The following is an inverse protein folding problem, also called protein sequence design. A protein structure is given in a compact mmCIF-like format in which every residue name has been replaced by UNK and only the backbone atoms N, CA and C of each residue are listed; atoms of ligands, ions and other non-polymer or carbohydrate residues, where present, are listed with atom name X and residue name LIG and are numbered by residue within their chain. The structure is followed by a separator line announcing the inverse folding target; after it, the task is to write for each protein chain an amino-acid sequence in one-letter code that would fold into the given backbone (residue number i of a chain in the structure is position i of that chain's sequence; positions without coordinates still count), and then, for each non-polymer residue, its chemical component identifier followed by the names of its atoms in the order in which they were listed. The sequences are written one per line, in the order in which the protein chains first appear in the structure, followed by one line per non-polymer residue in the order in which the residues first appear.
data_IF_802892612915
#
_entry.id   IF_802892612915
#
_cell.length_a   1.000
_cell.length_b   1.000
_cell.length_c   1.000
_cell.angle_alpha   90.00
_cell.angle_beta   90.00
_cell.angle_gamma   90.00
#
_symmetry.space_group_name_H-M   'P 1'
#
loop_
_entity.id
_entity.type
_entity.pdbx_description
1 polymer ?
#
# COMPACT_ATOMS: atom_id res chain seq x y z
N UNK A 1 72.50 -2.40 -43.72
CA UNK A 1 72.40 -3.32 -42.60
C UNK A 1 70.92 -3.30 -42.10
N UNK A 2 69.82 -4.03 -42.39
CA UNK A 2 68.51 -3.87 -41.33
C UNK A 2 68.12 -5.32 -41.08
N UNK A 3 67.99 -5.67 -40.00
CA UNK A 3 67.88 -7.31 -39.24
C UNK A 3 66.48 -7.06 -39.43
N UNK A 4 65.65 -7.99 -40.25
CA UNK A 4 63.85 -8.17 -39.56
C UNK A 4 64.11 -9.24 -38.84
N UNK A 5 63.26 -8.79 -37.92
CA UNK A 5 62.56 -9.49 -36.86
C UNK A 5 61.76 -10.96 -37.35
N UNK A 6 62.10 -12.23 -37.23
CA UNK A 6 62.06 -13.12 -37.62
C UNK A 6 59.97 -13.50 -36.75
N UNK A 7 59.52 -14.41 -38.06
CA UNK A 7 57.87 -14.46 -37.85
C UNK A 7 57.79 -15.67 -36.53
N UNK A 8 58.63 -15.54 -35.85
CA UNK A 8 58.04 -16.68 -34.53
C UNK A 8 57.86 -16.05 -33.24
N UNK A 9 58.53 -14.34 -32.99
CA UNK A 9 58.20 -14.00 -31.84
C UNK A 9 56.64 -13.06 -31.82
N UNK A 10 56.13 -13.00 -32.84
CA UNK A 10 54.73 -12.22 -33.15
C UNK A 10 53.88 -13.44 -32.81
N UNK A 11 53.96 -14.70 -32.60
CA UNK A 11 52.79 -15.50 -32.26
C UNK A 11 53.16 -15.55 -30.69
N UNK A 12 54.43 -15.48 -30.38
CA UNK A 12 54.39 -15.70 -28.37
C UNK A 12 54.00 -14.88 -27.50
N UNK A 13 53.84 -13.54 -28.21
CA UNK A 13 52.73 -12.25 -27.72
C UNK A 13 51.86 -12.26 -27.92
N UNK A 14 51.06 -12.88 -29.04
CA UNK A 14 49.81 -13.37 -29.00
C UNK A 14 48.94 -14.41 -27.82
N UNK A 15 49.85 -15.19 -27.51
CA UNK A 15 49.63 -16.38 -26.42
C UNK A 15 49.47 -16.14 -25.56
N UNK A 16 50.07 -15.02 -25.12
CA UNK A 16 50.36 -15.12 -23.65
C UNK A 16 49.18 -13.71 -23.30
N UNK A 17 49.02 -13.05 -24.32
CA UNK A 17 47.58 -11.86 -23.89
C UNK A 17 45.71 -12.54 -24.77
N UNK A 18 45.97 -13.71 -25.18
CA UNK A 18 44.82 -14.54 -25.47
C UNK A 18 44.45 -15.50 -24.05
N UNK A 19 45.77 -15.80 -23.24
CA UNK A 19 45.64 -16.38 -21.78
C UNK A 19 44.97 -15.45 -21.05
N UNK A 20 45.95 -13.70 -20.61
CA UNK A 20 45.15 -13.48 -19.46
C UNK A 20 43.82 -12.28 -19.77
N UNK A 21 43.59 -12.18 -21.33
CA UNK A 21 41.98 -11.62 -21.96
C UNK A 21 40.97 -13.26 -21.86
N UNK A 22 41.67 -14.06 -21.77
CA UNK A 22 40.61 -14.90 -20.97
C UNK A 22 40.59 -15.46 -19.69
N UNK A 23 41.27 -15.05 -18.86
CA UNK A 23 41.43 -14.72 -17.35
C UNK A 23 40.36 -13.62 -16.88
N UNK A 24 40.14 -12.54 -17.62
CA UNK A 24 39.56 -11.67 -17.45
C UNK A 24 37.98 -12.27 -17.42
N UNK A 25 37.38 -12.82 -18.40
CA UNK A 25 35.94 -13.43 -18.70
C UNK A 25 35.78 -14.66 -18.00
N UNK A 26 35.36 -15.37 -16.66
CA UNK A 26 34.77 -15.39 -15.96
C UNK A 26 34.71 -15.31 -14.46
N UNK A 27 34.93 -14.29 -13.98
CA UNK A 27 34.30 -14.68 -12.59
C UNK A 27 33.45 -15.36 -12.42
N UNK A 28 33.90 -16.52 -11.62
CA UNK A 28 32.82 -17.75 -11.54
C UNK A 28 31.27 -17.10 -11.24
N UNK A 29 30.20 -17.48 -11.87
CA UNK A 29 28.78 -17.45 -11.53
C UNK A 29 28.88 -18.01 -9.82
N UNK A 30 28.81 -17.41 -8.89
CA UNK A 30 28.33 -17.66 -7.85
C UNK A 30 27.22 -18.34 -7.71
N UNK A 31 26.88 -19.27 -7.03
CA UNK A 31 25.97 -20.12 -6.96
C UNK A 31 24.60 -19.53 -6.86
N UNK A 32 23.26 -19.14 -7.70
CA UNK A 32 22.56 -18.60 -7.89
C UNK A 32 22.17 -17.11 -8.57
N UNK A 33 23.35 -17.09 -9.22
CA UNK A 33 22.95 -16.32 -10.65
C UNK A 33 22.11 -16.39 -11.43
N UNK A 34 21.09 -15.94 -12.05
CA UNK A 34 20.80 -16.30 -13.17
C UNK A 34 21.19 -16.45 -14.02
N UNK A 35 21.22 -16.95 -15.32
CA UNK A 35 21.93 -16.76 -16.60
C UNK A 35 21.47 -15.53 -17.18
N UNK A 36 22.24 -15.04 -17.90
CA UNK A 36 21.90 -13.67 -18.69
C UNK A 36 21.88 -12.87 -17.35
N UNK A 37 21.86 -12.85 -16.33
CA UNK A 37 21.89 -11.42 -15.30
C UNK A 37 23.33 -11.32 -15.00
N UNK A 38 23.65 -10.07 -14.51
CA UNK A 38 24.81 -9.48 -13.94
C UNK A 38 24.89 -9.81 -12.45
N UNK A 39 25.74 -10.61 -12.10
CA UNK A 39 25.83 -10.15 -10.39
C UNK A 39 27.03 -9.97 -9.70
N UNK A 40 27.04 -9.15 -8.97
CA UNK A 40 27.58 -8.36 -7.91
C UNK A 40 27.75 -8.34 -6.39
N UNK A 41 28.68 -8.93 -5.86
CA UNK A 41 28.34 -8.89 -3.97
C UNK A 41 26.27 -9.51 -3.95
N UNK A 42 26.17 -8.84 -3.44
CA UNK A 42 24.58 -8.89 -3.34
C UNK A 42 23.19 -8.41 -4.03
N UNK A 43 23.96 -7.87 -4.77
CA UNK A 43 23.34 -7.25 -6.61
C UNK A 43 23.25 -8.03 -7.52
N UNK A 44 21.59 -8.30 -8.26
CA UNK A 44 21.38 -8.95 -8.86
C UNK A 44 20.51 -7.75 -9.89
N UNK A 45 21.44 -7.96 -11.36
CA UNK A 45 20.66 -6.85 -12.60
C UNK A 45 20.29 -7.89 -13.55
N UNK A 46 18.86 -7.72 -13.73
CA UNK A 46 18.40 -8.06 -14.83
C UNK A 46 17.84 -7.50 -15.94
N UNK A 47 17.93 -6.64 -16.26
CA UNK A 47 17.49 -5.67 -16.88
C UNK A 47 17.72 -5.69 -18.65
N UNK A 48 16.70 -5.27 -19.48
CA UNK A 48 16.61 -4.96 -20.54
C UNK A 48 16.80 -6.93 -21.56
N UNK A 49 16.20 -7.88 -20.44
CA UNK A 49 16.57 -9.45 -21.00
C UNK A 49 15.23 -10.17 -21.84
N UNK A 50 14.28 -8.87 -21.58
CA UNK A 50 12.66 -9.56 -22.13
C UNK A 50 12.05 -10.51 -21.38
N UNK A 51 12.38 -10.36 -19.89
CA UNK A 51 11.83 -11.47 -18.73
C UNK A 51 10.16 -11.41 -18.58
N UNK A 52 9.45 -12.56 -18.95
CA UNK A 52 8.26 -12.60 -18.74
C UNK A 52 7.73 -12.47 -16.95
N UNK A 53 8.97 -13.05 -16.02
CA UNK A 53 8.40 -13.55 -14.57
C UNK A 53 9.90 -13.35 -14.04
N UNK A 54 9.69 -13.07 -12.93
CA UNK A 54 10.74 -12.99 -11.78
C UNK A 54 11.64 -14.34 -11.98
N UNK A 55 13.34 -14.03 -11.97
CA UNK A 55 13.88 -15.25 -11.99
C UNK A 55 14.35 -15.82 -10.91
N UNK A 56 15.16 -16.84 -10.33
CA UNK A 56 15.38 -17.73 -9.44
C UNK A 56 16.15 -16.72 -8.87
N UNK A 57 16.73 -16.00 -7.88
CA UNK A 57 17.44 -15.61 -7.08
C UNK A 57 18.51 -15.85 -5.58
N UNK A 58 19.21 -15.60 -5.77
CA UNK A 58 20.52 -16.23 -4.33
C UNK A 58 19.49 -14.90 -3.02
N UNK A 59 19.07 -15.69 -1.84
CA UNK A 59 18.62 -15.37 -0.41
C UNK A 59 19.58 -14.09 -0.38
N UNK A 60 20.55 -13.92 -0.54
CA UNK A 60 21.58 -13.06 -0.01
C UNK A 60 21.25 -11.40 -0.58
N UNK A 61 20.51 -11.59 -1.74
CA UNK A 61 20.23 -10.42 -2.38
C UNK A 61 19.86 -9.39 -1.69
N UNK A 62 20.31 -8.25 -1.97
CA UNK A 62 19.98 -7.04 -1.25
C UNK A 62 19.49 -5.90 -2.56
N UNK A 63 19.87 -6.35 -3.91
CA UNK A 63 19.28 -5.43 -4.67
C UNK A 63 19.09 -6.24 -5.96
N UNK A 64 18.12 -5.91 -5.92
CA UNK A 64 17.37 -7.10 -7.43
C UNK A 64 16.92 -5.57 -8.30
N UNK A 65 17.23 -5.62 -9.58
CA UNK A 65 17.00 -4.71 -10.71
C UNK A 65 16.23 -5.56 -11.58
N UNK A 66 15.06 -5.98 -11.77
CA UNK A 66 14.56 -6.45 -12.68
C UNK A 66 13.83 -5.07 -14.17
N UNK A 67 13.98 -4.12 -14.12
CA UNK A 67 13.90 -2.84 -14.74
C UNK A 67 13.67 -3.12 -16.52
N UNK A 68 12.86 -2.67 -17.10
CA UNK A 68 12.54 -2.88 -18.77
C UNK A 68 13.02 -4.18 -19.34
N UNK A 69 12.29 -4.96 -18.46
CA UNK A 69 11.59 -6.24 -19.01
C UNK A 69 10.21 -6.43 -19.49
N UNK A 70 9.43 -7.15 -19.87
CA UNK A 70 7.87 -7.49 -19.86
C UNK A 70 7.15 -8.15 -19.05
N UNK A 71 7.96 -8.51 -17.67
CA UNK A 71 6.66 -8.77 -16.83
C UNK A 71 5.31 -8.36 -16.43
N UNK A 72 4.82 -9.57 -16.68
CA UNK A 72 3.27 -9.56 -16.30
C UNK A 72 2.69 -9.50 -15.21
N UNK A 73 3.16 -10.25 -14.49
CA UNK A 73 2.40 -10.76 -13.23
C UNK A 73 3.75 -11.22 -12.01
N UNK A 74 3.21 -10.76 -10.69
CA UNK A 74 4.35 -11.31 -9.73
C UNK A 74 3.71 -12.23 -9.10
N UNK A 75 4.11 -13.71 -9.17
CA UNK A 75 3.65 -15.13 -9.02
C UNK A 75 3.80 -14.66 -7.02
N UNK A 76 2.78 -15.88 -6.96
CA UNK A 76 2.60 -15.61 -4.90
C UNK A 76 4.15 -16.31 -4.86
N UNK A 77 5.06 -15.68 -3.91
CA UNK A 77 6.03 -16.31 -3.37
C UNK A 77 7.10 -15.86 -4.01
N UNK A 78 7.48 -15.36 -5.66
CA UNK A 78 8.22 -14.82 -6.11
C UNK A 78 9.43 -14.11 -5.84
N UNK A 79 9.09 -13.36 -4.64
CA UNK A 79 10.58 -12.87 -3.49
C UNK A 79 10.33 -13.88 -2.63
N UNK A 80 10.04 -14.75 -2.24
CA UNK A 80 9.83 -15.61 -0.77
C UNK A 80 11.21 -15.90 -0.26
N UNK A 81 11.56 -15.64 0.80
CA UNK A 81 13.04 -16.03 1.13
C UNK A 81 14.03 -15.13 1.00
N UNK A 82 13.57 -13.92 0.24
CA UNK A 82 14.74 -12.80 0.04
C UNK A 82 14.57 -11.40 0.97
N UNK A 83 14.78 -12.13 2.23
CA UNK A 83 14.37 -11.42 3.76
C UNK A 83 15.97 -10.29 3.75
N UNK A 84 17.29 -10.59 3.27
CA UNK A 84 17.58 -9.42 3.02
C UNK A 84 17.47 -8.01 2.05
N UNK A 85 16.68 -8.14 1.09
CA UNK A 85 16.41 -7.36 0.05
C UNK A 85 15.94 -6.17 0.64
N UNK A 86 16.96 -5.26 0.25
CA UNK A 86 16.44 -3.53 0.35
C UNK A 86 16.14 -2.63 -0.65
N UNK A 87 16.14 -3.17 -1.78
CA UNK A 87 15.80 -2.33 -2.76
C UNK A 87 15.45 -3.40 -3.81
N UNK A 88 14.03 -3.03 -4.49
CA UNK A 88 13.62 -3.75 -5.66
C UNK A 88 12.80 -2.90 -6.32
N UNK A 89 13.55 -3.06 -7.91
CA UNK A 89 13.28 -2.37 -9.17
C UNK A 89 12.39 -3.26 -10.40
N UNK A 90 11.34 -2.70 -10.53
CA UNK A 90 10.44 -3.84 -11.81
C UNK A 90 9.59 -2.95 -12.23
N UNK A 91 9.92 -1.32 -11.89
CA UNK A 91 9.72 -0.69 -13.25
C UNK A 91 9.68 -1.10 -14.90
N UNK A 92 9.33 0.02 -15.51
CA UNK A 92 8.82 -0.19 -16.90
C UNK A 92 8.60 -1.81 -17.39
N UNK A 93 7.76 -2.33 -16.58
CA UNK A 93 7.41 -3.92 -17.14
C UNK A 93 5.85 -3.41 -17.33
N UNK A 94 5.36 -5.12 -17.80
CA UNK A 94 3.97 -4.80 -18.17
C UNK A 94 2.68 -5.43 -16.78
N UNK A 95 3.27 -5.22 -15.36
CA UNK A 95 2.65 -5.60 -14.35
C UNK A 95 1.16 -4.87 -14.61
N UNK A 96 0.30 -5.71 -14.27
CA UNK A 96 -1.08 -6.15 -14.07
C UNK A 96 -1.89 -5.81 -12.89
N UNK A 97 -1.24 -6.39 -11.90
CA UNK A 97 -1.58 -6.62 -10.70
C UNK A 97 -0.82 -7.19 -9.51
N UNK A 98 -1.02 -6.51 -8.61
CA UNK A 98 0.06 -7.16 -7.84
C UNK A 98 -0.84 -8.16 -6.48
N UNK A 99 -0.56 -9.32 -6.59
CA UNK A 99 -1.29 -10.31 -5.80
C UNK A 99 -0.85 -10.13 -4.52
N UNK A 100 -2.12 -10.72 -3.61
CA UNK A 100 -1.68 -10.57 -1.91
C UNK A 100 -0.65 -11.01 -1.74
N UNK A 101 0.47 -10.39 -0.52
CA UNK A 101 1.88 -11.38 -0.10
C UNK A 101 2.60 -11.67 -0.98
N UNK A 102 2.39 -10.45 -2.50
CA UNK A 102 3.29 -10.47 -3.34
C UNK A 102 4.47 -10.11 -2.79
N UNK A 103 4.72 -9.34 -1.75
CA UNK A 103 6.34 -8.55 -0.93
C UNK A 103 6.14 -9.31 0.67
N UNK A 104 5.59 -10.45 0.82
CA UNK A 104 5.44 -11.38 1.58
C UNK A 104 7.14 -11.53 2.24
N UNK A 105 7.23 -11.74 3.54
CA UNK A 105 8.60 -11.85 4.46
C UNK A 105 9.60 -10.66 3.79
N UNK A 106 9.45 -9.92 3.25
CA UNK A 106 10.14 -8.59 3.05
C UNK A 106 10.93 -7.77 3.66
N UNK A 107 10.79 -7.68 4.75
CA UNK A 107 10.89 -7.14 6.64
C UNK A 107 12.20 -6.55 6.32
N UNK A 108 13.00 -6.14 5.06
CA UNK A 108 14.56 -5.35 4.99
C UNK A 108 13.86 -4.47 3.97
N UNK A 109 13.20 -4.71 3.00
CA UNK A 109 12.32 -3.89 2.02
C UNK A 109 12.72 -2.16 2.05
N UNK A 110 13.12 -1.01 1.73
CA UNK A 110 13.41 0.16 2.24
C UNK A 110 12.73 1.01 0.40
N UNK A 111 13.06 0.52 -0.92
CA UNK A 111 12.61 1.22 -1.79
C UNK A 111 11.84 -0.04 -2.96
N UNK A 112 11.24 0.36 -3.08
CA UNK A 112 10.30 -0.33 -4.22
C UNK A 112 9.83 0.63 -5.48
N UNK A 113 10.19 0.13 -6.30
CA UNK A 113 9.78 1.05 -7.78
C UNK A 113 8.79 0.00 -9.00
N UNK A 114 7.59 0.55 -8.84
CA UNK A 114 6.83 0.00 -9.78
C UNK A 114 6.15 0.71 -10.96
N UNK A 115 6.62 2.35 -10.77
CA UNK A 115 5.93 3.02 -11.55
C UNK A 115 6.63 2.53 -13.19
N UNK A 116 5.75 2.93 -14.20
CA UNK A 116 5.46 3.10 -15.70
C UNK A 116 5.36 1.31 -15.65
N UNK A 117 4.33 0.76 -15.39
CA UNK A 117 3.57 -0.41 -15.18
C UNK A 117 2.35 -0.38 -16.03
N UNK A 118 1.21 -1.44 -15.70
CA UNK A 118 -0.03 -1.42 -16.18
C UNK A 118 -0.90 -1.76 -14.53
N UNK A 119 -0.60 -1.26 -13.35
CA UNK A 119 -0.98 -1.70 -12.46
C UNK A 119 -2.68 -1.08 -12.20
N UNK A 120 -3.59 -1.71 -12.50
CA UNK A 120 -5.46 -0.99 -12.07
C UNK A 120 -5.64 -1.16 -10.84
N UNK A 121 -5.58 -2.20 -10.36
CA UNK A 121 -5.99 -2.54 -8.17
C UNK A 121 -4.76 -2.72 -7.51
N UNK A 122 -5.01 -2.23 -6.47
CA UNK A 122 -3.94 -2.85 -5.36
C UNK A 122 -4.57 -3.13 -4.47
N UNK A 123 -4.76 -4.74 -3.94
CA UNK A 123 -5.23 -5.14 -2.90
C UNK A 123 -4.73 -4.67 -1.34
N UNK A 124 -5.51 -4.41 -0.56
CA UNK A 124 -5.49 -3.53 0.65
C UNK A 124 -4.32 -4.34 1.51
N UNK A 125 -3.93 -5.66 0.65
CA UNK A 125 -2.93 -6.65 1.76
C UNK A 125 -1.51 -6.30 0.96
N UNK A 126 -1.78 -5.71 -0.01
CA UNK A 126 -0.07 -5.54 -1.46
C UNK A 126 0.95 -5.48 -0.60
N UNK A 127 0.71 -4.64 0.59
CA UNK A 127 1.92 -3.97 0.73
C UNK A 127 2.22 -4.09 2.44
N UNK A 128 1.26 -5.33 3.31
CA UNK A 128 1.46 -5.54 4.22
C UNK A 128 2.63 -6.14 4.85
N UNK A 129 3.12 -6.44 5.90
CA UNK A 129 4.22 -6.82 6.45
C UNK A 129 5.71 -6.05 5.87
N UNK A 130 5.50 -4.42 5.45
CA UNK A 130 6.76 -3.97 4.89
C UNK A 130 7.35 -2.93 5.83
N UNK A 131 7.27 -3.12 7.26
CA UNK A 131 7.69 -1.91 7.93
C UNK A 131 8.95 -1.52 8.09
N UNK A 132 9.59 -1.12 7.39
CA UNK A 132 10.89 -0.32 6.71
C UNK A 132 10.70 0.19 5.53
N UNK A 133 9.43 -0.32 4.47
CA UNK A 133 9.54 0.93 3.42
C UNK A 133 9.63 2.01 3.90
N UNK A 134 10.31 2.51 2.88
CA UNK A 134 10.59 4.03 2.95
C UNK A 134 10.24 5.06 1.77
N UNK A 135 10.50 4.05 0.54
CA UNK A 135 9.97 4.58 -0.79
C UNK A 135 8.92 3.98 -1.40
N UNK A 136 7.74 4.25 -2.01
CA UNK A 136 7.14 3.15 -3.06
C UNK A 136 6.77 4.42 -3.74
N UNK A 137 7.14 3.92 -5.28
CA UNK A 137 6.86 4.41 -6.74
C UNK A 137 5.80 3.61 -7.38
N UNK A 138 4.71 4.14 -7.16
CA UNK A 138 3.40 3.66 -8.10
C UNK A 138 2.97 4.41 -9.60
N UNK A 139 3.60 6.15 -9.66
CA UNK A 139 3.66 6.43 -10.55
C UNK A 139 3.37 6.38 -11.73
N UNK A 140 2.50 6.62 -13.29
CA UNK A 140 2.62 6.38 -14.54
C UNK A 140 1.97 4.47 -14.23
N UNK A 141 1.19 4.27 -13.80
CA UNK A 141 0.23 3.26 -13.68
C UNK A 141 -0.99 3.06 -14.20
N UNK A 142 -2.20 2.41 -13.52
CA UNK A 142 -3.20 2.39 -14.74
C UNK A 142 -4.64 2.51 -13.30
N UNK A 143 -4.12 3.06 -11.83
CA UNK A 143 -4.68 2.69 -10.57
C UNK A 143 -6.12 3.35 -10.76
N UNK A 144 -7.06 3.34 -10.36
CA UNK A 144 -8.08 3.36 -10.48
C UNK A 144 -9.07 4.23 -9.09
N UNK A 145 -8.72 3.15 -8.09
CA UNK A 145 -9.51 3.72 -6.67
C UNK A 145 -8.62 2.74 -5.52
N UNK A 146 -8.53 3.08 -4.89
CA UNK A 146 -7.27 2.73 -3.94
C UNK A 146 -8.51 2.50 -2.27
N UNK A 147 -8.41 1.30 -2.12
CA UNK A 147 -9.26 1.17 -0.76
C UNK A 147 -8.56 2.07 1.07
N UNK A 148 -9.34 2.51 1.58
CA UNK A 148 -8.90 3.10 3.01
C UNK A 148 -8.04 1.92 3.63
N UNK A 149 -7.03 2.96 4.07
CA UNK A 149 -5.94 1.48 4.60
C UNK A 149 -4.76 1.15 3.98
N UNK A 150 -4.78 1.22 2.49
CA UNK A 150 -3.72 0.60 1.86
C UNK A 150 -2.49 0.57 2.04
N UNK A 151 -2.24 1.77 2.62
CA UNK A 151 -1.18 2.35 3.05
C UNK A 151 -0.96 2.46 4.37
N UNK A 152 -2.00 2.13 5.21
CA UNK A 152 -1.96 2.66 6.82
C UNK A 152 -0.33 1.76 8.17
N UNK A 153 -0.42 0.62 6.98
CA UNK A 153 0.75 0.01 7.97
C UNK A 153 2.10 0.33 7.42
N UNK A 154 2.47 1.19 6.46
CA UNK A 154 3.78 1.70 5.90
C UNK A 154 4.08 2.78 6.70
N UNK A 155 4.93 2.57 8.51
CA UNK A 155 5.05 3.78 9.48
C UNK A 155 6.42 4.12 8.99
N UNK A 156 7.24 3.46 8.36
CA UNK A 156 8.77 4.23 8.30
C UNK A 156 8.50 4.86 6.60
N UNK A 157 6.99 4.93 6.17
CA UNK A 157 6.94 6.01 4.98
C UNK A 157 7.85 7.39 4.81
N UNK A 158 8.42 7.31 3.43
CA UNK A 158 9.27 9.04 3.51
C UNK A 158 8.54 9.31 2.34
N UNK A 159 8.47 8.57 1.68
CA UNK A 159 7.71 9.15 -0.23
C UNK A 159 7.17 7.95 -1.07
N UNK A 160 5.86 8.79 -1.44
CA UNK A 160 4.61 8.19 -1.82
C UNK A 160 4.69 8.37 -3.46
N UNK A 161 4.43 8.13 -4.62
CA UNK A 161 3.96 8.85 -5.34
C UNK A 161 3.48 7.63 -6.33
N UNK A 162 1.78 8.35 -6.34
CA UNK A 162 0.52 8.14 -7.19
C UNK A 162 0.08 8.93 -8.42
N UNK A 163 1.11 10.10 -8.82
CA UNK A 163 0.57 10.79 -9.59
C UNK A 163 0.36 9.80 -10.95
N UNK A 164 0.36 10.50 -12.19
CA UNK A 164 0.04 10.02 -13.64
C UNK A 164 -0.50 8.94 -13.53
N UNK A 165 -1.67 8.56 -12.44
CA UNK A 165 -2.42 7.42 -12.63
C UNK A 165 -3.72 7.75 -12.87
N UNK A 166 -4.82 6.86 -13.16
CA UNK A 166 -6.39 7.06 -13.24
C UNK A 166 -7.08 7.23 -12.16
N UNK A 167 -6.63 7.66 -11.53
CA UNK A 167 -7.73 8.28 -10.00
C UNK A 167 -8.61 8.67 -9.92
N UNK A 168 -9.61 8.20 -9.30
CA UNK A 168 -11.17 8.80 -9.48
C UNK A 168 -11.09 9.25 -8.34
N UNK A 169 -11.35 10.79 -8.25
CA UNK A 169 -10.98 11.33 -7.03
C UNK A 169 -13.01 11.90 -6.34
N UNK A 170 -13.38 10.72 -5.68
CA UNK A 170 -14.42 11.01 -5.17
C UNK A 170 -14.53 11.20 -3.34
N UNK A 171 -15.59 11.13 -2.47
CA UNK A 171 -15.33 11.18 -1.13
C UNK A 171 -14.46 10.32 -0.58
N UNK A 172 -14.19 9.19 -1.08
CA UNK A 172 -13.45 8.11 -0.42
C UNK A 172 -11.97 8.44 -0.50
N UNK A 173 -11.36 9.29 -1.43
CA UNK A 173 -10.06 9.85 -1.52
C UNK A 173 -9.68 10.61 -0.38
N UNK A 174 -10.46 10.99 0.40
CA UNK A 174 -10.06 12.12 1.06
C UNK A 174 -8.96 11.89 2.43
N UNK A 175 -8.83 10.27 2.54
CA UNK A 175 -8.19 9.52 3.66
C UNK A 175 -6.52 9.91 2.66
N UNK A 176 -6.23 9.87 2.05
CA UNK A 176 -5.47 10.22 1.10
C UNK A 176 -4.90 11.75 1.17
N UNK A 177 -5.98 12.19 0.73
CA UNK A 177 -5.30 13.31 1.09
C UNK A 177 -5.14 14.07 2.12
N UNK A 178 -5.29 13.42 3.16
CA UNK A 178 -4.71 13.52 4.61
C UNK A 178 -3.64 13.04 4.62
N UNK A 179 -3.30 11.70 4.38
CA UNK A 179 -2.29 11.02 4.67
C UNK A 179 -1.04 12.08 3.76
N UNK A 180 -1.44 12.22 2.43
CA UNK A 180 -0.27 13.34 1.61
C UNK A 180 0.02 14.58 2.26
N UNK A 181 -0.83 14.99 2.95
CA UNK A 181 -0.62 16.56 3.74
C UNK A 181 0.31 16.07 5.04
N UNK A 182 0.05 15.35 5.97
CA UNK A 182 0.62 14.54 6.77
C UNK A 182 2.45 14.13 6.51
N UNK A 183 2.44 13.87 5.21
CA UNK A 183 3.89 13.19 4.89
C UNK A 183 4.40 15.07 4.52
N UNK A 184 3.76 15.70 3.88
CA UNK A 184 4.40 16.76 3.28
C UNK A 184 4.64 18.35 4.21
N UNK A 185 3.81 18.01 5.79
CA UNK A 185 4.51 18.04 6.71
C UNK A 185 5.56 18.15 7.38
N UNK A 186 5.98 16.70 6.96
CA UNK A 186 6.84 16.25 7.80
C UNK A 186 8.77 16.70 6.72
N UNK A 187 8.37 17.65 6.21
CA UNK A 187 9.52 18.22 5.24
C UNK A 187 9.37 16.74 3.92
N UNK A 188 8.73 16.04 3.92
CA UNK A 188 8.61 14.95 2.40
C UNK A 188 7.86 15.84 1.53
N UNK A 189 8.31 16.94 1.13
CA UNK A 189 7.71 17.84 -0.19
C UNK A 189 7.75 17.28 -2.11
N UNK A 190 7.40 15.49 -1.64
CA UNK A 190 7.56 14.40 -2.71
C UNK A 190 6.47 13.21 -2.92
N UNK A 191 5.71 13.61 -1.83
CA UNK A 191 4.22 12.69 -1.43
C UNK A 191 3.44 13.61 -2.81
N UNK A 192 3.47 12.68 -3.83
CA UNK A 192 2.73 13.08 -4.86
C UNK A 192 1.35 12.53 -5.74
N UNK A 193 0.06 13.01 -5.73
CA UNK A 193 -1.31 12.24 -6.71
C UNK A 193 -2.02 12.82 -6.68
N UNK A 194 -2.66 12.90 -8.34
CA UNK A 194 -3.08 13.96 -8.93
C UNK A 194 -4.80 13.04 -9.53
N UNK A 195 -5.80 13.76 -9.31
CA UNK A 195 -7.02 13.32 -9.79
C UNK A 195 -6.93 13.04 -11.51
N UNK A 196 -7.60 12.66 -11.86
CA UNK A 196 -7.68 12.05 -13.81
C UNK A 196 -9.22 12.36 -13.38
N UNK A 197 -9.80 11.42 -12.33
CA UNK A 197 -11.46 12.08 -12.61
C UNK A 197 -12.22 12.38 -10.69
N UNK A 198 -13.14 13.00 -10.97
CA UNK A 198 -13.79 13.74 -12.30
C UNK A 198 -13.13 14.85 -13.49
N UNK A 199 -13.38 15.00 -14.61
CA UNK A 199 -13.07 16.03 -15.25
C UNK A 199 -13.10 17.76 -14.81
N UNK A 200 -13.70 18.13 -13.84
CA UNK A 200 -13.66 19.07 -13.29
C UNK A 200 -12.73 19.64 -12.22
N UNK A 201 -12.30 18.22 -11.71
CA UNK A 201 -10.96 18.19 -11.40
C UNK A 201 -9.57 17.84 -11.41
N UNK A 202 -9.55 17.44 -12.53
CA UNK A 202 -8.14 17.01 -13.53
C UNK A 202 -7.12 17.79 -13.41
N UNK A 203 -6.25 16.66 -12.80
CA UNK A 203 -4.72 17.56 -12.97
C UNK A 203 -4.63 17.55 -11.59
N UNK A 204 -5.91 18.35 -10.15
CA UNK A 204 -5.80 18.91 -9.27
C UNK A 204 -4.52 17.63 -8.50
N UNK A 205 -4.25 18.31 -7.40
CA UNK A 205 -3.24 17.66 -6.58
C UNK A 205 -4.52 17.27 -5.60
N UNK A 206 -4.48 15.59 -5.01
CA UNK A 206 -5.32 15.21 -4.35
C UNK A 206 -5.18 15.63 -2.88
N UNK A 207 -3.53 15.99 -2.47
CA UNK A 207 -3.65 16.54 -0.92
C UNK A 207 -4.08 18.11 -0.70
N UNK A 208 -4.79 18.90 -1.54
CA UNK A 208 -5.35 19.46 -1.93
C UNK A 208 -6.72 19.87 -1.89
N UNK A 209 -7.60 18.78 -2.07
CA UNK A 209 -8.74 18.49 -2.65
C UNK A 209 -9.69 18.89 -1.13
N UNK A 210 -10.87 19.26 -1.28
CA UNK A 210 -12.07 19.52 0.28
C UNK A 210 -13.02 18.79 0.10
N UNK A 211 -13.51 17.78 0.93
CA UNK A 211 -14.84 17.48 0.68
C UNK A 211 -15.97 18.14 -0.21
N UNK A 212 -16.19 19.57 0.12
CA UNK A 212 -17.22 20.51 -0.84
C UNK A 212 -17.08 19.85 -2.53
N UNK A 213 -15.03 20.05 -2.62
CA UNK A 213 -15.37 20.05 -4.34
C UNK A 213 -15.71 18.70 -4.69
N UNK A 214 -15.81 17.79 -3.91
CA UNK A 214 -16.16 16.17 -4.07
C UNK A 214 -17.97 16.36 -4.22
N UNK A 215 -18.26 17.07 -3.42
CA UNK A 215 -20.02 16.98 -2.75
C UNK A 215 -20.14 16.10 -2.38
N UNK A 216 -19.41 16.14 -1.52
CA UNK A 216 -19.40 15.04 0.13
C UNK A 216 -21.03 15.40 1.26
N UNK A 217 -21.81 14.65 1.34
CA UNK A 217 -22.61 14.74 2.43
C UNK A 217 -22.43 14.19 3.73
N UNK A 218 -22.59 15.55 4.48
CA UNK A 218 -22.08 15.26 6.22
C UNK A 218 -23.11 14.03 6.41
N UNK A 219 -22.75 13.35 7.98
CA UNK A 219 -24.09 12.71 7.73
C UNK A 219 -25.14 13.13 8.56
N UNK A 220 -26.46 12.39 8.14
CA UNK A 220 -27.59 12.75 8.63
C UNK A 220 -28.05 12.01 9.61
N UNK A 221 -28.90 11.71 10.40
CA UNK A 221 -29.20 11.22 11.48
C UNK A 221 -30.77 10.97 10.98
N UNK A 222 -31.23 9.77 10.54
CA UNK A 222 -32.56 9.30 10.05
C UNK A 222 -33.78 8.36 10.92
N UNK A 223 -32.99 7.60 11.99
CA UNK A 223 -33.91 7.42 13.61
C UNK A 223 -33.16 7.25 14.60
N UNK A 224 -33.59 8.34 15.54
CA UNK A 224 -32.92 8.76 17.04
C UNK A 224 -33.72 7.12 17.72
N UNK A 225 -32.28 7.41 18.60
CA UNK A 225 -33.12 5.98 19.44
C UNK A 225 -34.06 6.39 21.10
N UNK A 226 -34.55 5.71 21.65
CA UNK A 226 -35.56 6.47 22.88
C UNK A 226 -34.57 6.10 24.34
N UNK A 227 -35.54 6.41 25.58
CA UNK A 227 -35.03 5.88 26.72
C UNK A 227 -35.51 4.68 26.68
N UNK A 228 -34.52 3.45 27.73
CA UNK A 228 -34.96 2.48 27.67
C UNK A 228 -35.01 1.70 29.52
N UNK A 229 -36.26 1.11 30.06
CA UNK A 229 -35.59 0.83 31.06
C UNK A 229 -36.20 -0.71 30.59
N UNK A 230 -34.99 -1.54 31.25
CA UNK A 230 -34.91 -3.25 31.12
C UNK A 230 -34.36 -3.63 32.50
N UNK A 231 -35.50 -4.44 32.59
CA UNK A 231 -34.76 -5.51 33.57
C UNK A 231 -33.20 -6.23 33.13
N UNK A 232 -32.28 -6.48 34.14
CA UNK A 232 -31.60 -6.89 33.92
C UNK A 232 -31.71 -8.77 33.65
N UNK A 233 -30.92 -9.02 32.75
CA UNK A 233 -30.48 -9.91 32.11
C UNK A 233 -31.65 -10.46 30.74
N UNK A 234 -32.18 -9.43 30.60
CA UNK A 234 -32.68 -9.05 29.26
C UNK A 234 -31.82 -8.46 28.00
N UNK A 235 -32.57 -8.17 26.94
CA UNK A 235 -31.74 -7.34 25.57
C UNK A 235 -32.53 -6.22 25.53
N UNK A 236 -31.53 -5.13 25.16
CA UNK A 236 -31.95 -3.86 24.80
C UNK A 236 -31.44 -3.24 23.19
N UNK A 237 -31.89 -2.56 22.86
CA UNK A 237 -31.66 -2.45 21.30
C UNK A 237 -31.96 -0.73 21.32
N UNK A 238 -30.53 -0.12 21.07
CA UNK A 238 -30.65 1.36 20.60
C UNK A 238 -30.77 1.83 19.24
N UNK A 239 -31.88 2.18 18.47
CA UNK A 239 -31.27 2.32 16.75
C UNK A 239 -30.97 3.29 16.57
N UNK A 240 -29.92 3.56 15.31
CA UNK A 240 -29.24 5.10 15.22
C UNK A 240 -29.16 4.46 13.65
N UNK A 241 -29.87 5.14 12.77
CA UNK A 241 -29.61 4.80 11.55
C UNK A 241 -29.54 6.32 10.61
N UNK A 242 -28.55 6.46 9.94
CA UNK A 242 -27.78 7.37 9.15
C UNK A 242 -27.83 7.88 7.73
N UNK A 243 -27.25 8.78 7.47
CA UNK A 243 -27.05 8.59 5.51
C UNK A 243 -26.48 9.78 5.48
N UNK A 244 -25.14 9.25 4.80
CA UNK A 244 -24.56 10.02 4.30
C UNK A 244 -23.45 9.76 2.94
N UNK A 245 -22.09 10.79 2.33
CA UNK A 245 -21.62 10.30 1.48
C UNK A 245 -20.38 10.96 1.84
N UNK A 246 -19.17 10.11 2.14
CA UNK A 246 -19.92 8.56 1.99
C UNK A 246 -19.98 7.92 3.30
N UNK A 247 -20.79 6.78 3.08
CA UNK A 247 -21.68 5.96 3.93
C UNK A 247 -20.86 5.92 5.56
N UNK A 248 -21.57 7.10 6.61
CA UNK A 248 -21.31 7.27 7.49
C UNK A 248 -20.65 5.70 8.40
N UNK A 249 -19.98 5.81 9.31
CA UNK A 249 -19.43 5.15 10.54
C UNK A 249 -20.40 5.21 11.63
N UNK A 250 -20.65 4.72 12.45
CA UNK A 250 -21.54 4.10 13.75
C UNK A 250 -21.12 4.29 14.06
N UNK A 251 -21.29 5.04 15.77
CA UNK A 251 -20.06 4.88 16.55
C UNK A 251 -21.15 4.86 18.17
N UNK A 252 -20.76 4.54 19.02
CA UNK A 252 -21.75 4.35 20.05
C UNK A 252 -21.11 5.02 21.27
N UNK A 253 -21.13 5.90 22.09
CA UNK A 253 -20.72 6.13 23.33
C UNK A 253 -22.08 6.10 24.56
N UNK A 254 -20.97 5.62 25.70
CA UNK A 254 -21.88 5.14 27.03
C UNK A 254 -20.84 6.43 27.77
N UNK A 255 -21.77 7.31 28.52
CA UNK A 255 -21.55 8.16 29.06
C UNK A 255 -19.87 8.81 28.91
N UNK A 256 -20.24 9.62 27.59
CA UNK A 256 -19.37 10.18 27.15
C UNK A 256 -18.08 9.23 26.16
N UNK A 257 -17.94 8.39 26.37
CA UNK A 257 -16.87 7.24 25.86
C UNK A 257 -17.43 6.19 24.69
N UNK A 258 -16.45 6.04 24.01
CA UNK A 258 -16.88 5.17 22.76
C UNK A 258 -16.62 3.70 23.38
N UNK A 259 -18.12 3.25 22.81
CA UNK A 259 -18.01 1.53 23.39
C UNK A 259 -17.25 0.68 22.61
N UNK A 260 -16.32 -0.07 23.17
CA UNK A 260 -15.66 -1.17 22.33
C UNK A 260 -16.41 -2.27 21.77
N UNK A 261 -17.20 -3.12 20.73
CA UNK A 261 -17.34 -3.80 20.76
C UNK A 261 -16.36 -5.10 20.97
N UNK A 262 -15.20 -4.77 20.83
CA UNK A 262 -13.61 -6.02 20.71
C UNK A 262 -13.52 -6.68 22.13
N UNK A 263 -14.13 -5.49 23.29
CA UNK A 263 -13.78 -5.84 24.58
C UNK A 263 -15.08 -6.73 24.91
N UNK A 264 -16.10 -6.03 24.96
CA UNK A 264 -17.33 -6.95 25.72
C UNK A 264 -18.43 -7.89 24.14
N UNK A 265 -18.41 -8.78 24.76
CA UNK A 265 -19.23 -9.21 24.06
C UNK A 265 -20.30 -9.69 23.79
N UNK A 266 -21.40 -8.86 24.70
CA UNK A 266 -21.93 -8.48 24.92
C UNK A 266 -22.90 -7.39 23.87
N UNK A 267 -22.15 -6.50 23.23
CA UNK A 267 -22.55 -5.47 22.72
C UNK A 267 -22.26 -6.05 21.19
N UNK A 268 -23.16 -5.72 20.30
CA UNK A 268 -23.31 -6.06 19.27
C UNK A 268 -23.83 -4.64 18.17
N UNK A 269 -22.92 -4.34 17.15
CA UNK A 269 -23.53 -3.48 16.32
C UNK A 269 -24.02 -3.82 15.26
N UNK A 270 -25.42 -3.97 14.95
CA UNK A 270 -25.77 -4.13 13.54
C UNK A 270 -25.79 -3.44 12.31
N UNK A 271 -26.17 -4.23 11.30
CA UNK A 271 -25.75 -3.35 9.67
C UNK A 271 -26.00 -2.07 9.35
N UNK A 272 -27.55 -1.53 10.52
CA UNK A 272 -28.30 -0.44 10.76
C UNK A 272 -27.72 0.38 11.10
N UNK A 273 -26.88 0.26 11.94
CA UNK A 273 -26.06 1.34 13.04
C UNK A 273 -26.67 1.15 14.67
N UNK A 274 -27.67 -0.14 14.72
CA UNK A 274 -28.11 -0.50 16.15
C UNK A 274 -27.28 -0.80 17.12
N UNK A 275 -27.60 -0.26 18.61
CA UNK A 275 -26.78 -1.16 19.31
C UNK A 275 -27.35 -1.96 19.66
N UNK A 276 -27.11 -3.07 19.82
CA UNK A 276 -27.82 -4.32 20.85
C UNK A 276 -26.75 -4.72 22.17
N UNK A 277 -27.45 -4.58 23.51
CA UNK A 277 -26.82 -5.25 24.30
C UNK A 277 -27.76 -6.24 25.01
N UNK A 278 -27.11 -7.74 24.87
CA UNK A 278 -27.51 -8.57 24.86
C UNK A 278 -27.06 -8.89 27.03
N UNK A 279 -27.65 -9.73 27.53
CA UNK A 279 -27.83 -9.82 28.82
C UNK A 279 -27.25 -8.71 29.99
N UNK A 280 -28.34 -7.33 29.80
CA UNK A 280 -28.20 -6.45 30.72
C UNK A 280 -27.70 -6.69 31.93
N UNK A 281 -26.91 -5.79 32.56
CA UNK A 281 -26.36 -5.55 33.83
C UNK A 281 -26.58 -4.42 34.31
N UNK A 282 -26.63 -4.59 35.80
CA UNK A 282 -26.51 -3.07 36.49
C UNK A 282 -25.15 -1.87 35.94
N UNK A 283 -24.31 -2.47 35.58
CA UNK A 283 -22.94 -2.03 35.08
C UNK A 283 -23.14 -0.75 33.53
N UNK A 284 -24.12 -1.47 33.22
CA UNK A 284 -24.49 -1.18 31.94
C UNK A 284 -25.42 0.26 31.72
N UNK A 285 -25.91 0.66 33.06
CA UNK A 285 -26.49 2.08 33.46
C UNK A 285 -25.81 2.92 32.64
N UNK A 286 -26.81 3.88 32.26
CA UNK A 286 -26.56 5.42 32.32
C UNK A 286 -26.81 6.08 30.91
N UNK A 287 -25.98 6.93 30.10
CA UNK A 287 -26.36 7.84 28.99
C UNK A 287 -25.66 7.56 27.67
N UNK A 288 -26.49 7.06 26.55
CA UNK A 288 -26.21 6.37 25.34
C UNK A 288 -26.36 7.77 24.41
N UNK A 289 -25.42 7.77 23.75
CA UNK A 289 -25.87 8.31 22.49
C UNK A 289 -25.07 8.01 21.05
N UNK A 290 -25.82 7.92 19.97
CA UNK A 290 -24.90 7.31 19.10
C UNK A 290 -24.59 8.87 17.83
N UNK A 291 -23.16 8.77 17.45
CA UNK A 291 -22.36 9.12 16.43
C UNK A 291 -22.12 9.06 15.22
N UNK A 292 -22.82 9.07 14.14
CA UNK A 292 -22.53 9.20 12.63
C UNK A 292 -20.99 9.90 12.28
N UNK A 293 -20.46 9.49 11.34
CA UNK A 293 -19.22 10.42 11.21
C UNK A 293 -18.78 9.60 10.01
N UNK A 294 -18.34 11.02 9.24
CA UNK A 294 -18.08 10.71 7.54
C UNK A 294 -16.79 11.06 7.48
N UNK A 295 -16.56 11.58 6.20
CA UNK A 295 -14.86 12.95 6.13
C UNK A 295 -15.87 14.19 5.79
N UNK A 296 -16.85 14.53 5.43
CA UNK A 296 -17.84 15.36 5.74
C UNK A 296 -18.14 16.02 6.70
N UNK A 297 -17.90 14.92 7.85
CA UNK A 297 -18.24 15.97 9.24
C UNK A 297 -18.87 14.85 10.09
N UNK A 298 -19.93 14.91 11.27
CA UNK A 298 -20.25 14.35 12.08
C UNK A 298 -21.83 14.99 12.59
N UNK A 299 -22.51 13.62 12.79
CA UNK A 299 -24.03 13.82 13.46
C UNK A 299 -24.25 13.23 14.74
N UNK A 300 -24.78 13.76 15.85
CA UNK A 300 -25.00 13.11 17.09
C UNK A 300 -26.43 12.98 16.98
N UNK A 301 -26.84 11.86 17.77
CA UNK A 301 -28.38 11.75 18.19
C UNK A 301 -28.23 12.36 19.65
N UNK A 302 -29.69 12.81 19.94
CA UNK A 302 -29.80 13.17 21.33
C UNK A 302 -29.27 11.99 22.35
N UNK A 303 -29.06 12.49 23.54
CA UNK A 303 -28.97 11.29 24.58
C UNK A 303 -29.84 10.66 25.30
N UNK A 304 -29.79 9.27 25.59
CA UNK A 304 -30.78 8.23 26.16
C UNK A 304 -30.29 7.66 27.43
N UNK A 305 -31.27 7.51 28.06
CA UNK A 305 -31.23 6.86 29.51
C UNK A 305 -31.51 5.44 29.05
N UNK A 306 -30.32 4.06 29.47
CA UNK A 306 -30.66 3.07 29.63
C UNK A 306 -30.69 3.20 31.53
N UNK A 307 -31.96 2.66 32.50
CA UNK A 307 -32.26 2.59 33.45
C UNK A 307 -32.76 0.96 33.64
#
# INVERSE_FOLDING_TARGET
MAVRPTRRCLLALLLCFAWWAMAVVASKQGAGCPSRCLCFRTTVRCMHLLLEAVPAVAPQTSILDLRFNRIREIQPGAFRRLRSLNTLLLNNNQIKKIPNGAFEDLENLKYLYLHFNQIETLDPESFQHLPKLERLFLHNNRITHLVPGTFSQLESMKRLRLDSNALHCDCEILWLADLLKTYAQSGNAQAAATCEYPRRIQGRSVATITPEELNCERPRITSEPQDADVTSGNTVYFTCRAEGNPKPEIIWLRNNNELSMKTDSRLNLLDDGTLMIQNTQEADEGVYQCMAKNVAGEAKTQEVTLS
#
